data_IF_356124210145
#
_entry.id   IF_356124210145
#
_cell.length_a   1.000
_cell.length_b   1.000
_cell.length_c   1.000
_cell.angle_alpha   90.00
_cell.angle_beta   90.00
_cell.angle_gamma   90.00
#
_symmetry.space_group_name_H-M   'P 1'
#
loop_
_entity.id
_entity.type
_entity.pdbx_description
1 polymer ?
#
# COMPACT_ATOMS: atom_id res chain seq x y z
N UNK A 1 7.40 0.63 -30.56
CA UNK A 1 6.30 1.07 -29.40
C UNK A 1 7.75 0.99 -27.91
N UNK A 2 7.83 2.40 -27.81
CA UNK A 2 8.39 2.76 -26.42
C UNK A 2 7.89 2.74 -25.42
N UNK A 3 7.92 1.79 -24.72
CA UNK A 3 7.69 1.54 -23.72
C UNK A 3 8.08 2.56 -22.66
N UNK A 4 7.62 3.98 -22.18
CA UNK A 4 7.96 5.19 -20.98
C UNK A 4 7.09 4.49 -19.51
N UNK A 5 8.29 4.05 -19.33
CA UNK A 5 8.17 3.60 -18.14
C UNK A 5 8.66 4.49 -16.90
N UNK A 6 7.43 5.37 -17.40
CA UNK A 6 7.24 6.91 -16.34
C UNK A 6 6.66 6.20 -15.18
N UNK A 7 7.57 6.75 -14.19
CA UNK A 7 6.58 6.24 -12.68
C UNK A 7 5.36 7.59 -12.61
N UNK A 8 4.58 7.11 -12.54
CA UNK A 8 3.27 8.15 -12.44
C UNK A 8 2.32 8.19 -11.12
N UNK A 9 1.50 9.25 -10.80
CA UNK A 9 0.62 9.47 -10.29
C UNK A 9 -0.73 9.21 -10.17
N UNK A 10 -1.41 9.17 -11.60
CA UNK A 10 -2.27 9.12 -12.11
C UNK A 10 -2.72 7.99 -11.80
N UNK A 11 -4.20 8.08 -11.27
CA UNK A 11 -5.09 6.92 -11.07
C UNK A 11 -6.33 6.82 -12.16
N UNK A 12 -6.54 5.91 -11.97
CA UNK A 12 -8.09 5.33 -12.93
C UNK A 12 -9.36 4.39 -12.04
N UNK A 13 -10.49 4.91 -12.21
CA UNK A 13 -11.49 3.93 -11.59
C UNK A 13 -12.20 3.39 -12.47
N UNK A 14 -12.65 2.12 -12.61
CA UNK A 14 -13.58 1.54 -13.56
C UNK A 14 -14.96 1.71 -12.89
N UNK A 15 -15.97 2.44 -13.82
CA UNK A 15 -17.36 2.36 -13.21
C UNK A 15 -18.15 1.02 -14.07
N UNK A 16 -18.42 0.23 -13.18
CA UNK A 16 -19.11 -0.64 -13.33
C UNK A 16 -20.31 -0.46 -13.96
N UNK A 17 -20.78 0.54 -13.96
CA UNK A 17 -22.81 0.78 -14.48
C UNK A 17 -22.59 1.22 -15.69
N UNK A 18 -21.32 2.14 -16.01
CA UNK A 18 -20.91 3.12 -17.63
C UNK A 18 -20.45 1.74 -17.85
N UNK A 19 -19.71 0.51 -17.58
CA UNK A 19 -18.62 -0.12 -18.52
C UNK A 19 -17.41 0.87 -19.12
N UNK A 20 -16.88 1.31 -18.22
CA UNK A 20 -15.96 2.63 -18.46
C UNK A 20 -14.84 2.49 -17.54
N UNK A 21 -13.55 2.76 -18.23
CA UNK A 21 -12.49 3.15 -17.07
C UNK A 21 -12.86 5.13 -17.04
N UNK A 22 -12.66 5.69 -16.11
CA UNK A 22 -12.75 6.73 -15.79
C UNK A 22 -11.80 7.48 -15.00
N UNK A 23 -11.55 8.85 -14.86
CA UNK A 23 -10.14 9.07 -14.72
C UNK A 23 -11.06 9.43 -12.45
N UNK A 24 -9.37 9.23 -11.57
CA UNK A 24 -9.82 9.51 -10.53
C UNK A 24 -8.72 10.32 -10.24
N UNK A 25 -8.99 11.23 -8.77
CA UNK A 25 -8.07 11.59 -8.67
C UNK A 25 -6.31 11.41 -8.19
N UNK A 26 -5.40 12.08 -8.61
CA UNK A 26 -4.12 11.89 -8.81
C UNK A 26 -3.57 11.71 -7.37
N UNK A 27 -2.90 10.60 -6.95
CA UNK A 27 -1.78 10.45 -5.96
C UNK A 27 -1.07 11.63 -6.25
N UNK A 28 -0.52 12.06 -4.44
CA UNK A 28 0.30 13.07 -4.11
C UNK A 28 1.57 12.68 -5.26
N UNK A 29 2.19 11.67 -4.80
CA UNK A 29 3.51 10.93 -5.29
C UNK A 29 3.11 10.28 -6.42
N UNK A 30 4.30 10.14 -7.05
CA UNK A 30 4.27 9.06 -8.41
C UNK A 30 5.20 7.55 -7.40
N UNK A 31 4.20 6.89 -8.19
CA UNK A 31 4.44 5.11 -7.59
C UNK A 31 4.15 4.13 -8.22
N UNK A 32 5.28 3.03 -8.25
CA UNK A 32 5.63 1.68 -8.51
C UNK A 32 5.58 0.71 -7.82
N UNK A 33 5.34 -0.16 -7.50
CA UNK A 33 5.15 -1.42 -6.70
C UNK A 33 4.46 -1.05 -5.75
N UNK A 34 3.68 -0.27 -5.19
CA UNK A 34 3.04 0.21 -4.34
C UNK A 34 1.93 -1.01 -4.03
N UNK A 35 1.31 -1.27 -2.33
CA UNK A 35 0.06 -1.65 -1.94
C UNK A 35 -1.03 -0.82 -2.11
N UNK A 36 -2.54 -1.42 -1.76
CA UNK A 36 -3.46 -0.52 -1.50
C UNK A 36 -4.12 -1.23 -0.64
N UNK A 37 -5.22 -0.86 0.30
CA UNK A 37 -6.47 -1.06 1.15
C UNK A 37 -7.20 -0.71 1.07
N UNK A 38 -8.51 -1.05 1.06
CA UNK A 38 -9.67 -0.21 1.15
C UNK A 38 -10.09 -0.69 2.47
N UNK A 39 -10.19 0.40 3.19
CA UNK A 39 -11.43 0.42 4.86
C UNK A 39 -12.27 1.12 5.15
N UNK A 40 -13.86 1.15 4.81
CA UNK A 40 -14.43 2.26 5.36
C UNK A 40 -14.60 2.88 4.01
N UNK A 41 -14.65 4.28 4.05
CA UNK A 41 -14.95 4.94 3.08
C UNK A 41 -13.09 5.76 2.64
N UNK A 42 -11.73 4.61 3.45
CA UNK A 42 -10.86 5.26 3.05
C UNK A 42 -9.91 3.88 1.94
N UNK A 43 -9.10 4.26 1.05
CA UNK A 43 -8.04 3.50 0.32
C UNK A 43 -6.47 4.38 0.92
N UNK A 44 -6.07 3.23 1.55
CA UNK A 44 -4.41 3.44 1.63
C UNK A 44 -3.45 3.23 0.78
N UNK A 45 -2.95 4.31 0.41
CA UNK A 45 -1.94 3.40 -0.21
C UNK A 45 -0.57 3.43 0.42
N UNK A 46 0.49 2.47 0.49
CA UNK A 46 1.25 2.21 1.19
C UNK A 46 2.71 1.81 0.42
N UNK A 47 3.64 2.83 0.65
CA UNK A 47 5.29 1.84 0.08
C UNK A 47 5.10 2.22 -1.23
N UNK A 48 5.72 1.66 -1.63
CA UNK A 48 5.92 1.79 -3.63
C UNK A 48 8.02 2.12 -3.52
N UNK A 49 8.25 1.93 -5.01
CA UNK A 49 9.92 1.96 -5.34
C UNK A 49 10.19 3.65 -5.63
N UNK A 50 11.14 3.98 -3.99
CA UNK A 50 11.72 5.49 -4.07
C UNK A 50 10.04 6.12 -3.08
N UNK A 51 9.90 5.40 -2.64
CA UNK A 51 8.68 5.80 -1.68
C UNK A 51 8.48 6.17 -0.45
N UNK A 52 8.95 6.41 0.84
CA UNK A 52 8.97 5.72 2.08
C UNK A 52 7.11 6.29 3.04
N UNK A 53 6.76 7.81 1.88
CA UNK A 53 5.40 8.28 2.53
C UNK A 53 3.99 6.86 1.72
N UNK A 54 3.14 6.90 2.98
CA UNK A 54 1.65 6.69 2.68
C UNK A 54 1.37 7.72 2.47
N UNK A 55 -0.02 7.49 1.65
CA UNK A 55 -1.24 8.59 1.31
C UNK A 55 -2.63 7.69 1.57
N UNK A 56 -3.59 8.47 1.85
CA UNK A 56 -5.09 7.92 2.32
C UNK A 56 -5.43 9.08 1.11
N UNK A 57 -6.71 8.56 0.77
CA UNK A 57 -7.63 9.18 -0.30
C UNK A 57 -9.10 8.47 0.72
N UNK A 58 -9.71 9.57 0.66
CA UNK A 58 -10.87 9.64 1.32
C UNK A 58 -11.99 10.47 0.51
N UNK A 59 -13.08 8.92 0.33
CA UNK A 59 -14.23 8.83 -0.85
C UNK A 59 -15.27 10.53 -0.65
N UNK A 60 -15.30 10.79 0.70
CA UNK A 60 -16.12 12.41 0.79
C UNK A 60 -15.07 13.47 0.37
N UNK A 61 -14.10 13.87 0.73
CA UNK A 61 -13.34 14.84 0.34
C UNK A 61 -12.95 14.47 -1.13
N UNK A 62 -13.07 13.71 -1.71
CA UNK A 62 -12.01 13.15 -3.01
C UNK A 62 -11.07 13.47 -2.89
N UNK A 63 -10.10 13.51 -2.12
CA UNK A 63 -8.78 13.94 -2.34
C UNK A 63 -7.87 13.02 -1.32
N UNK A 64 -6.53 12.91 -1.78
CA UNK A 64 -5.44 12.13 -1.16
C UNK A 64 -4.74 12.74 -0.39
N UNK A 65 -4.53 12.58 0.65
CA UNK A 65 -3.54 13.45 1.82
C UNK A 65 -2.99 12.62 2.39
N UNK A 66 -1.41 12.75 2.94
CA UNK A 66 -0.39 12.13 3.34
C UNK A 66 -0.89 11.60 4.63
N UNK A 67 -0.25 10.60 5.04
CA UNK A 67 -0.71 9.64 6.18
C UNK A 67 0.72 11.17 7.20
N UNK A 68 0.26 10.84 8.40
CA UNK A 68 0.71 11.90 9.21
C UNK A 68 1.75 10.54 9.69
N UNK A 69 1.35 9.56 10.01
CA UNK A 69 2.56 8.23 10.69
C UNK A 69 3.03 7.90 9.49
N UNK A 70 4.52 7.51 9.36
CA UNK A 70 5.31 6.81 8.05
C UNK A 70 5.81 5.32 8.65
N UNK A 71 5.46 4.53 7.82
CA UNK A 71 6.33 3.38 7.41
C UNK A 71 7.64 3.43 7.44
N UNK A 72 8.12 2.80 8.94
CA UNK A 72 9.65 2.91 8.59
C UNK A 72 10.43 1.85 7.79
N UNK A 73 10.53 1.96 6.93
CA UNK A 73 11.17 0.95 5.75
C UNK A 73 12.52 1.60 5.51
N UNK A 74 13.38 0.49 6.28
CA UNK A 74 14.93 1.09 6.15
C UNK A 74 15.97 0.94 4.63
N UNK A 75 14.76 0.07 4.01
CA UNK A 75 15.40 0.13 2.19
C UNK A 75 14.16 0.51 1.60
N UNK A 76 14.43 1.51 0.74
CA UNK A 76 13.20 2.07 0.24
C UNK A 76 13.69 1.13 -1.86
N UNK A 77 14.26 -0.04 -1.72
CA UNK A 77 14.23 -0.82 -2.94
C UNK A 77 13.20 -2.04 -2.87
N UNK A 78 12.75 -2.10 -1.47
CA UNK A 78 11.45 -3.23 -1.64
C UNK A 78 10.61 -3.36 -2.94
N UNK A 79 10.67 -4.05 -3.67
CA UNK A 79 9.32 -4.43 -4.60
C UNK A 79 8.23 -5.21 -4.06
N UNK A 80 8.14 -5.92 -2.94
CA UNK A 80 7.54 -6.68 -2.61
C UNK A 80 6.42 -6.08 -1.18
N UNK A 81 5.71 -4.81 -1.24
CA UNK A 81 5.11 -4.68 -0.59
C UNK A 81 3.49 -5.73 -0.51
N UNK A 82 3.34 -6.13 -0.03
CA UNK A 82 1.73 -6.55 0.44
C UNK A 82 0.68 -6.30 1.62
N UNK A 83 -0.71 -6.14 1.94
CA UNK A 83 -0.82 -5.66 2.70
C UNK A 83 -2.35 -6.23 2.91
N UNK A 84 -3.15 -6.18 3.92
CA UNK A 84 -4.36 -6.41 4.08
C UNK A 84 -5.17 -5.31 5.59
N UNK A 85 -6.04 -5.04 5.03
CA UNK A 85 -7.20 -4.80 6.47
C UNK A 85 -7.80 -5.45 7.33
N UNK A 86 -7.71 -5.38 8.31
CA UNK A 86 -7.66 -6.69 9.60
C UNK A 86 -8.96 -5.83 10.59
N UNK A 87 -9.60 -6.11 10.63
CA UNK A 87 -10.50 -4.93 11.60
C UNK A 87 -10.06 -3.22 11.30
N UNK A 88 -9.34 -2.92 12.65
CA UNK A 88 -8.76 -1.22 12.50
C UNK A 88 -7.76 -1.65 12.13
N UNK A 89 -6.88 -2.36 11.54
CA UNK A 89 -5.73 -2.42 11.19
C UNK A 89 -5.04 -2.76 9.77
N UNK A 90 -4.10 -2.63 9.48
CA UNK A 90 -3.28 -2.46 8.18
C UNK A 90 -2.43 -3.26 8.28
N UNK A 91 -2.15 -4.68 8.05
CA UNK A 91 -0.83 -5.57 8.46
C UNK A 91 -0.26 -5.53 6.91
N UNK A 92 0.91 -5.13 7.22
CA UNK A 92 1.68 -5.30 5.91
C UNK A 92 3.30 -5.66 5.88
N UNK A 93 3.24 -6.46 4.65
CA UNK A 93 4.56 -7.79 4.65
C UNK A 93 5.31 -6.64 3.61
N UNK A 94 6.45 -6.75 3.91
CA UNK A 94 7.56 -5.64 3.21
C UNK A 94 8.86 -6.92 3.55
N UNK A 95 9.49 -7.11 2.60
CA UNK A 95 11.09 -7.09 2.55
C UNK A 95 11.89 -5.95 2.31
N UNK A 96 13.03 -6.33 3.46
CA UNK A 96 13.58 -5.24 3.79
C UNK A 96 15.23 -5.05 3.37
N UNK A 97 15.64 -6.15 2.34
CA UNK A 97 16.64 -6.54 2.12
C UNK A 97 16.28 -7.74 0.92
N UNK A 98 18.40 -7.80 0.21
CA UNK A 98 18.78 -9.03 -0.06
C UNK A 98 18.32 -10.24 0.38
N UNK A 99 18.41 -10.09 1.59
CA UNK A 99 18.96 -11.50 2.52
C UNK A 99 17.17 -12.13 3.09
N UNK A 100 16.09 -11.54 2.65
CA UNK A 100 15.21 -13.07 2.51
C UNK A 100 14.43 -12.48 3.83
N UNK A 101 14.48 -11.95 4.64
CA UNK A 101 13.60 -11.45 5.84
C UNK A 101 12.59 -10.65 5.10
N UNK A 102 11.28 -11.54 5.71
CA UNK A 102 9.78 -10.72 5.60
C UNK A 102 9.53 -9.97 7.31
N UNK A 103 9.69 -8.68 6.83
CA UNK A 103 9.00 -8.03 8.12
C UNK A 103 7.65 -7.89 7.96
N UNK A 104 6.89 -7.71 9.17
CA UNK A 104 5.41 -7.26 9.32
C UNK A 104 5.59 -6.30 9.73
N UNK A 105 4.54 -5.49 9.28
CA UNK A 105 4.21 -3.90 9.95
C UNK A 105 3.08 -3.71 9.91
N UNK A 106 2.12 -3.17 10.95
CA UNK A 106 0.89 -2.95 11.61
C UNK A 106 0.92 -1.35 12.24
N UNK A 107 -0.33 -1.15 11.11
CA UNK A 107 -0.83 0.40 11.41
C UNK A 107 -2.34 0.25 12.33
N UNK A 108 -2.61 0.77 13.24
CA UNK A 108 -3.83 1.17 13.85
C UNK A 108 -4.13 2.62 13.18
N UNK A 109 -5.32 2.27 12.51
CA UNK A 109 -5.69 3.42 12.08
C UNK A 109 -6.68 4.47 13.61
N UNK A 110 -6.80 4.05 14.80
CA UNK A 110 -7.39 4.66 15.33
C UNK A 110 -6.59 5.45 16.15
N UNK A 111 -5.43 4.74 16.36
CA UNK A 111 -3.93 5.48 16.94
C UNK A 111 -3.48 6.27 16.08
N UNK A 112 -3.71 6.07 14.42
CA UNK A 112 -2.81 6.86 13.90
C UNK A 112 -0.97 6.35 14.01
N UNK A 113 -1.08 4.94 14.34
CA UNK A 113 0.43 4.32 14.53
C UNK A 113 0.93 3.32 14.10
N UNK A 114 2.43 3.44 13.47
CA UNK A 114 2.59 2.23 13.25
C UNK A 114 3.69 1.56 14.04
N UNK A 115 3.50 -0.10 14.06
CA UNK A 115 4.15 -0.84 14.90
C UNK A 115 4.67 -2.18 14.06
N UNK A 116 6.10 -2.56 14.55
CA UNK A 116 6.54 -3.52 13.75
C UNK A 116 6.67 -5.24 14.56
N UNK A 117 5.72 -5.96 13.95
CA UNK A 117 5.77 -7.30 14.29
C UNK A 117 7.09 -7.88 14.19
N UNK A 118 7.74 -8.39 14.95
CA UNK A 118 8.53 -9.27 14.97
C UNK A 118 7.95 -10.89 14.54
N UNK A 119 8.58 -11.33 14.22
CA UNK A 119 7.87 -13.41 13.73
C UNK A 119 9.00 -13.83 13.00
N UNK A 120 8.94 -15.40 13.71
CA UNK A 120 9.95 -16.20 13.03
C UNK A 120 9.29 -16.84 11.67
N UNK A 121 8.63 -16.32 10.86
CA UNK A 121 8.53 -16.52 9.61
C UNK A 121 9.62 -16.58 8.46
N UNK A 122 9.68 -18.22 8.29
CA UNK A 122 10.46 -18.49 7.31
C UNK A 122 11.06 -17.41 6.10
N UNK A 123 12.24 -17.54 5.94
CA UNK A 123 13.13 -16.70 4.68
C UNK A 123 12.68 -17.39 3.78
N UNK A 124 12.57 -16.44 2.62
CA UNK A 124 11.89 -16.72 0.83
C UNK A 124 10.30 -17.03 1.26
N UNK A 125 9.68 -15.78 1.41
CA UNK A 125 8.28 -15.51 0.27
C UNK A 125 8.56 -14.58 -0.73
N UNK A 126 8.80 -15.52 -1.44
CA UNK A 126 8.93 -14.88 -3.00
C UNK A 126 7.39 -14.72 -2.86
N UNK A 127 6.86 -13.97 -3.91
CA UNK A 127 5.66 -14.09 -4.20
C UNK A 127 4.03 -14.66 -3.67
N UNK A 128 3.71 -14.06 -3.06
CA UNK A 128 2.45 -14.77 -1.77
C UNK A 128 2.06 -13.37 -2.02
N UNK A 129 0.50 -14.02 -2.08
CA UNK A 129 -0.86 -13.71 -2.32
C UNK A 129 -1.16 -13.16 -0.45
N UNK A 130 -2.02 -12.58 -0.28
CA UNK A 130 -2.91 -12.19 0.93
C UNK A 130 -3.96 -11.60 0.74
N UNK A 131 -4.83 -12.62 1.38
CA UNK A 131 -6.48 -12.70 1.38
C UNK A 131 -7.10 -12.63 2.66
N UNK A 132 -8.32 -11.88 2.59
CA UNK A 132 -9.37 -11.80 4.00
C UNK A 132 -10.51 -12.62 4.20
N UNK A 133 -10.53 -13.48 4.70
CA UNK A 133 -11.75 -14.04 4.56
C UNK A 133 -12.43 -13.96 5.88
N UNK A 134 -13.87 -14.00 5.50
CA UNK A 134 -14.97 -13.52 6.34
C UNK A 134 -15.01 -15.53 6.52
N UNK A 135 -15.44 -15.42 7.94
CA UNK A 135 -15.93 -16.46 8.25
C UNK A 135 -17.61 -16.00 9.33
#
# INVERSE_FOLDING_TARGET
MNFDHSIVKSAETYDYYENKWCSFPDMIENRVYHTTVSMGNKLFVIGGFLSRRCEVFDSHSRQFTEMKSHLKVPNMRSKNFKAVGIGYYIVVFHSLSSDDETTISMYSVCENKWSTIKCDFTKNLFDYSIVKFYI
#
